data_IF_821284360000
#
_entry.id   IF_821284360000
#
_cell.length_a   1.000
_cell.length_b   1.000
_cell.length_c   1.000
_cell.angle_alpha   90.00
_cell.angle_beta   90.00
_cell.angle_gamma   90.00
#
_symmetry.space_group_name_H-M   'P 1'
#
loop_
_entity.id
_entity.type
_entity.pdbx_description
1 polymer ?
#
# COMPACT_ATOMS: atom_id res chain seq x y z
N UNK A 1 -24.08 49.77 24.58
CA UNK A 1 -22.27 49.78 24.47
C UNK A 1 -22.07 48.76 24.35
N UNK A 2 -21.32 47.87 23.35
CA UNK A 2 -20.76 48.32 22.02
C UNK A 2 -20.56 47.02 21.42
N UNK A 3 -21.33 47.07 19.84
CA UNK A 3 -20.85 46.34 18.33
C UNK A 3 -20.50 44.75 18.67
N UNK A 4 -21.16 43.94 18.40
CA UNK A 4 -21.35 43.10 17.33
C UNK A 4 -20.23 43.16 16.39
N UNK A 5 -19.36 42.53 16.19
CA UNK A 5 -18.07 42.44 14.93
C UNK A 5 -18.32 41.66 13.89
N UNK A 6 -19.34 41.75 12.67
CA UNK A 6 -19.43 41.18 11.95
C UNK A 6 -18.52 40.22 11.45
N UNK A 7 -18.55 38.77 11.01
CA UNK A 7 -17.54 38.01 10.62
C UNK A 7 -17.13 38.25 9.16
N UNK A 8 -16.18 38.86 8.70
CA UNK A 8 -16.09 39.20 6.87
C UNK A 8 -15.25 37.65 6.56
N UNK A 9 -16.71 37.05 5.17
CA UNK A 9 -16.42 35.84 4.62
C UNK A 9 -15.39 36.48 3.49
N UNK A 10 -14.31 36.73 3.67
CA UNK A 10 -13.55 36.52 2.21
C UNK A 10 -13.50 35.27 1.43
N UNK A 11 -14.12 34.95 1.41
CA UNK A 11 -14.21 33.90 0.07
C UNK A 11 -13.86 34.07 -0.84
N UNK A 12 -12.68 34.00 -1.67
CA UNK A 12 -12.28 34.08 -2.67
C UNK A 12 -10.88 33.96 -3.63
N UNK A 13 -10.62 32.71 -3.91
CA UNK A 13 -9.77 32.10 -4.64
C UNK A 13 -9.39 30.76 -4.97
N UNK A 14 -10.89 30.43 -5.80
CA UNK A 14 -10.49 29.06 -6.24
C UNK A 14 -10.11 29.50 -7.63
N UNK A 15 -8.86 29.56 -7.93
CA UNK A 15 -8.44 28.90 -8.97
C UNK A 15 -8.77 27.91 -9.58
N UNK A 16 -9.12 27.38 -10.55
CA UNK A 16 -9.52 25.93 -11.06
C UNK A 16 -8.03 25.98 -11.79
N UNK A 17 -7.09 25.17 -10.73
CA UNK A 17 -6.39 23.72 -11.07
C UNK A 17 -7.11 22.37 -11.12
N UNK A 18 -7.13 21.81 -12.40
CA UNK A 18 -7.32 20.27 -11.97
C UNK A 18 -6.54 19.54 -10.63
N UNK A 19 -7.05 19.44 -9.56
CA UNK A 19 -6.45 18.89 -8.67
C UNK A 19 -5.88 17.79 -8.81
N UNK A 20 -3.92 17.43 -8.53
CA UNK A 20 -3.59 16.11 -8.85
C UNK A 20 -4.40 14.79 -8.59
N UNK A 21 -5.41 14.57 -7.81
CA UNK A 21 -6.20 13.81 -7.75
C UNK A 21 -7.16 13.33 -9.36
N UNK A 22 -7.68 14.38 -10.02
CA UNK A 22 -8.17 14.36 -11.12
C UNK A 22 -7.25 13.95 -11.86
N UNK A 23 -6.36 14.21 -12.30
CA UNK A 23 -5.40 14.53 -13.56
C UNK A 23 -4.78 13.04 -13.57
N UNK A 24 -4.16 12.17 -12.08
CA UNK A 24 -4.23 11.19 -12.20
C UNK A 24 -5.19 9.83 -12.44
N UNK A 25 -6.54 10.12 -12.01
CA UNK A 25 -7.82 9.56 -12.59
C UNK A 25 -8.03 9.55 -13.95
N UNK A 26 -7.72 10.69 -14.79
CA UNK A 26 -8.06 10.68 -16.38
C UNK A 26 -6.73 10.03 -16.91
N UNK A 27 -5.65 9.69 -16.21
CA UNK A 27 -4.25 9.36 -16.73
C UNK A 27 -4.56 7.65 -16.49
N UNK A 28 -5.25 7.38 -15.50
CA UNK A 28 -5.32 5.65 -14.83
C UNK A 28 -6.62 5.43 -15.83
N UNK A 29 -7.46 6.32 -16.62
CA UNK A 29 -8.74 5.51 -17.02
C UNK A 29 -8.38 6.01 -18.96
N UNK A 30 -7.44 6.11 -19.20
CA UNK A 30 -6.93 6.22 -20.60
C UNK A 30 -6.78 5.05 -21.15
N UNK A 31 -6.31 4.01 -19.79
CA UNK A 31 -5.70 2.79 -20.23
C UNK A 31 -4.00 2.84 -20.98
N UNK A 32 -3.57 1.88 -20.97
CA UNK A 32 -2.49 1.42 -21.67
C UNK A 32 -2.70 1.11 -23.19
N UNK A 33 -3.00 2.02 -23.99
CA UNK A 33 -3.11 1.64 -25.30
C UNK A 33 -1.96 1.01 -25.86
N UNK A 34 -1.52 -0.32 -25.96
CA UNK A 34 -0.74 -1.01 -26.67
C UNK A 34 -1.14 -1.42 -28.31
N UNK A 35 -0.85 -0.42 -28.83
CA UNK A 35 -0.77 -1.04 -30.18
C UNK A 35 0.06 -2.29 -30.56
N UNK A 36 -0.80 -3.40 -31.07
CA UNK A 36 -0.23 -4.44 -31.31
C UNK A 36 0.72 -4.09 -33.03
N UNK A 37 2.03 -3.85 -32.60
CA UNK A 37 2.91 -3.65 -33.36
C UNK A 37 3.53 -5.00 -33.97
N UNK A 38 3.82 -4.77 -35.27
CA UNK A 38 3.73 -5.71 -36.16
C UNK A 38 4.90 -6.42 -35.75
N UNK A 39 4.40 -7.76 -36.41
CA UNK A 39 5.35 -8.95 -36.60
C UNK A 39 6.63 -8.93 -36.66
N UNK A 40 7.63 -7.68 -36.40
CA UNK A 40 8.94 -7.96 -36.68
C UNK A 40 9.47 -7.94 -35.52
N UNK A 41 10.31 -9.23 -35.40
CA UNK A 41 10.85 -9.56 -34.15
C UNK A 41 11.73 -8.67 -33.03
N UNK A 42 11.43 -8.42 -32.10
CA UNK A 42 12.44 -7.46 -31.19
C UNK A 42 13.91 -7.86 -31.42
N UNK A 43 14.13 -6.49 -32.31
CA UNK A 43 15.91 -6.63 -32.82
C UNK A 43 16.22 -6.80 -30.94
N UNK A 44 17.04 -7.54 -30.54
CA UNK A 44 17.52 -7.97 -29.41
C UNK A 44 19.19 -7.70 -29.65
N UNK A 45 19.08 -6.13 -29.09
CA UNK A 45 19.87 -5.31 -29.28
C UNK A 45 21.05 -5.70 -28.36
N UNK A 46 22.38 -5.52 -28.39
CA UNK A 46 23.47 -5.88 -27.36
C UNK A 46 23.15 -5.27 -26.11
N UNK A 47 22.77 -3.65 -26.10
CA UNK A 47 22.43 -3.10 -24.64
C UNK A 47 21.26 -4.30 -24.25
N UNK A 48 20.13 -4.51 -24.95
CA UNK A 48 19.58 -5.69 -24.15
C UNK A 48 20.05 -6.37 -23.50
N UNK A 49 21.01 -7.07 -23.86
CA UNK A 49 21.84 -7.85 -23.29
C UNK A 49 22.28 -7.56 -22.18
N UNK A 50 23.07 -6.84 -22.54
CA UNK A 50 23.75 -5.86 -21.04
C UNK A 50 22.80 -5.49 -20.28
N UNK A 51 21.86 -5.50 -20.23
CA UNK A 51 20.65 -4.95 -19.67
C UNK A 51 20.18 -6.41 -18.43
N UNK A 52 19.92 -7.26 -19.63
CA UNK A 52 19.73 -8.49 -19.04
C UNK A 52 20.69 -9.42 -17.69
N UNK A 53 22.19 -9.03 -18.49
CA UNK A 53 22.74 -9.33 -17.16
C UNK A 53 23.05 -9.17 -16.05
N UNK A 54 22.83 -7.12 -16.33
CA UNK A 54 22.56 -6.59 -15.17
C UNK A 54 21.88 -7.08 -14.16
N UNK A 55 20.20 -6.96 -15.04
CA UNK A 55 19.44 -7.61 -13.89
C UNK A 55 19.30 -8.71 -13.42
N UNK A 56 19.81 -9.90 -14.00
CA UNK A 56 20.35 -11.19 -13.54
C UNK A 56 21.30 -10.99 -11.88
N UNK A 57 21.93 -10.21 -12.45
CA UNK A 57 23.28 -9.74 -11.13
C UNK A 57 22.47 -8.88 -10.16
N UNK A 58 21.79 -8.13 -10.23
CA UNK A 58 20.95 -7.15 -9.36
C UNK A 58 19.87 -8.52 -8.67
N UNK A 59 19.51 -9.57 -9.62
CA UNK A 59 18.29 -10.16 -8.85
C UNK A 59 19.03 -11.17 -7.64
N UNK A 60 19.89 -11.62 -8.32
CA UNK A 60 20.74 -12.78 -7.26
C UNK A 60 21.33 -11.79 -5.70
N UNK A 61 22.29 -10.85 -6.12
CA UNK A 61 22.50 -9.98 -5.01
C UNK A 61 21.05 -9.34 -3.98
N UNK A 62 19.84 -9.07 -4.80
CA UNK A 62 18.44 -9.45 -3.96
C UNK A 62 18.31 -10.55 -3.17
N UNK A 63 18.57 -12.02 -3.60
CA UNK A 63 17.97 -12.95 -2.93
C UNK A 63 19.15 -13.10 -2.00
N UNK A 64 20.34 -12.98 -2.07
CA UNK A 64 21.40 -13.30 -1.35
C UNK A 64 20.91 -12.22 0.20
N UNK A 65 20.85 -10.98 -0.12
CA UNK A 65 20.76 -10.12 0.66
C UNK A 65 18.93 -10.16 1.68
N UNK A 66 18.25 -10.69 0.70
CA UNK A 66 16.89 -11.11 1.29
C UNK A 66 16.92 -12.48 2.37
N UNK A 67 18.23 -13.72 1.78
CA UNK A 67 17.91 -14.61 2.93
C UNK A 67 18.99 -14.38 3.77
N UNK A 68 20.33 -13.48 3.71
CA UNK A 68 21.11 -12.73 4.95
C UNK A 68 19.96 -12.60 5.74
N UNK A 69 19.29 -11.04 5.43
CA UNK A 69 18.11 -10.65 6.21
C UNK A 69 17.12 -11.65 6.58
N UNK A 70 16.95 -12.59 6.21
CA UNK A 70 16.26 -13.68 6.91
C UNK A 70 16.56 -14.83 7.75
N UNK A 71 17.88 -14.97 7.56
CA UNK A 71 19.01 -15.66 8.92
C UNK A 71 18.92 -13.99 9.76
N UNK A 72 19.29 -12.89 9.72
CA UNK A 72 19.32 -11.69 11.00
C UNK A 72 17.96 -12.09 11.38
N UNK A 73 16.75 -12.31 10.66
CA UNK A 73 15.87 -12.36 11.30
C UNK A 73 15.31 -13.62 11.63
N UNK A 74 16.21 -14.58 11.40
CA UNK A 74 15.63 -15.86 11.86
C UNK A 74 15.20 -16.43 13.19
N UNK A 75 15.05 -15.23 14.29
CA UNK A 75 14.79 -15.71 15.52
C UNK A 75 12.95 -15.79 15.50
N UNK A 76 12.49 -15.07 14.18
CA UNK A 76 10.73 -15.13 14.21
C UNK A 76 10.58 -15.54 12.35
N UNK A 77 10.30 -17.26 13.05
CA UNK A 77 9.63 -17.79 11.58
C UNK A 77 7.96 -17.54 12.29
N UNK A 78 6.66 -17.15 11.48
CA UNK A 78 5.46 -18.00 11.55
C UNK A 78 5.36 -19.25 11.05
N UNK A 79 5.74 -20.33 12.34
CA UNK A 79 5.61 -21.50 11.87
C UNK A 79 4.19 -22.00 12.20
N UNK A 80 4.13 -22.90 11.34
CA UNK A 80 2.46 -23.37 11.35
C UNK A 80 2.73 -24.74 12.41
N UNK A 81 1.35 -24.88 13.68
CA UNK A 81 1.76 -25.92 14.40
C UNK A 81 2.39 -26.02 15.38
N UNK A 82 2.01 -26.53 16.26
CA UNK A 82 1.04 -27.49 17.23
C UNK A 82 0.03 -26.86 17.97
N UNK A 83 -0.92 -26.87 18.35
CA UNK A 83 -1.91 -26.98 19.47
C UNK A 83 -0.88 -27.60 20.91
N UNK A 84 -0.73 -26.75 21.85
CA UNK A 84 0.07 -27.04 23.20
C UNK A 84 0.39 -26.79 24.15
N UNK A 85 -0.47 -26.51 25.00
CA UNK A 85 -0.09 -26.18 26.91
C UNK A 85 0.45 -24.52 27.25
N UNK A 86 -0.95 -23.97 27.69
CA UNK A 86 -0.61 -22.98 28.86
C UNK A 86 0.31 -21.93 29.25
N UNK A 87 0.81 -21.46 28.33
CA UNK A 87 1.58 -19.83 28.00
C UNK A 87 0.75 -19.14 27.96
N UNK A 88 0.94 -18.00 28.69
CA UNK A 88 0.23 -17.04 28.56
C UNK A 88 0.16 -16.38 27.22
N UNK A 89 -0.86 -16.61 26.28
CA UNK A 89 -0.59 -15.53 24.76
C UNK A 89 -0.56 -14.42 25.08
N UNK A 90 0.45 -13.49 24.97
CA UNK A 90 0.68 -12.49 24.76
C UNK A 90 -0.26 -11.27 23.97
N UNK A 91 -0.97 -10.49 24.67
CA UNK A 91 -2.27 -9.94 23.71
C UNK A 91 -1.49 -9.71 22.31
N UNK A 92 -2.46 -9.61 21.51
CA UNK A 92 -1.65 -8.93 20.18
C UNK A 92 -1.31 -7.46 19.65
N UNK A 93 -1.88 -6.54 20.71
CA UNK A 93 -1.82 -5.31 20.65
C UNK A 93 -0.58 -5.11 21.16
N UNK A 94 -0.43 -5.94 22.15
CA UNK A 94 0.99 -5.87 23.40
C UNK A 94 2.68 -6.15 22.57
N UNK A 95 2.38 -6.95 21.18
CA UNK A 95 3.20 -6.97 20.66
C UNK A 95 3.34 -5.87 19.37
N UNK A 96 2.29 -5.47 19.12
CA UNK A 96 2.30 -4.87 18.13
C UNK A 96 3.03 -3.39 18.77
N UNK A 97 2.20 -3.09 20.16
CA UNK A 97 2.93 -1.79 20.54
C UNK A 97 4.63 -1.63 20.97
N UNK A 98 4.96 -3.05 21.15
CA UNK A 98 6.20 -3.16 20.92
C UNK A 98 7.24 -3.02 20.17
N UNK A 99 6.54 -3.54 18.58
CA UNK A 99 7.24 -3.21 17.45
C UNK A 99 7.30 -2.15 17.12
N UNK A 100 6.30 -1.15 17.44
CA UNK A 100 6.04 0.06 17.20
C UNK A 100 6.94 0.93 17.85
N UNK A 101 7.54 0.59 19.07
CA UNK A 101 8.24 1.44 20.00
C UNK A 101 9.64 1.07 19.52
N UNK A 102 10.11 -0.07 19.15
CA UNK A 102 11.35 -0.49 18.79
C UNK A 102 11.55 0.15 17.22
N UNK A 103 11.14 0.45 16.30
CA UNK A 103 10.93 0.64 15.10
C UNK A 103 10.67 2.20 15.07
N UNK A 104 9.64 3.01 16.06
CA UNK A 104 9.74 4.76 15.79
C UNK A 104 9.87 5.24 17.14
N UNK A 105 10.30 4.49 18.10
CA UNK A 105 11.01 5.00 19.19
C UNK A 105 10.11 6.12 19.90
N UNK A 106 10.35 7.03 20.74
CA UNK A 106 9.25 8.07 20.91
C UNK A 106 8.23 8.72 20.22
N UNK A 107 8.53 8.52 18.81
CA UNK A 107 7.27 9.06 17.51
C UNK A 107 6.56 8.33 18.12
N UNK A 108 6.43 6.63 18.24
CA UNK A 108 5.46 5.86 17.79
C UNK A 108 4.53 5.81 18.27
N UNK A 109 4.03 6.17 19.53
CA UNK A 109 2.59 6.76 19.78
C UNK A 109 1.80 8.04 18.68
N UNK A 110 2.65 9.06 18.30
CA UNK A 110 2.53 9.85 17.25
C UNK A 110 2.31 9.07 15.65
N UNK A 111 2.67 8.16 15.26
CA UNK A 111 3.03 7.71 14.03
C UNK A 111 1.54 6.52 14.32
N UNK A 112 0.99 6.29 15.29
CA UNK A 112 -0.15 4.96 16.02
C UNK A 112 -1.07 5.56 15.41
N UNK A 113 -1.08 6.81 16.51
CA UNK A 113 -2.49 7.63 16.21
C UNK A 113 -2.79 8.67 14.50
N UNK A 114 -1.58 8.50 13.62
CA UNK A 114 -2.01 9.31 12.56
C UNK A 114 -2.09 7.95 11.58
N UNK A 115 -1.97 6.82 11.50
CA UNK A 115 -2.51 5.53 11.31
C UNK A 115 -3.94 5.01 11.17
N UNK A 116 -3.86 5.20 13.02
CA UNK A 116 -5.41 5.10 12.62
C UNK A 116 -6.39 6.11 12.31
N UNK A 117 -6.25 7.25 12.45
CA UNK A 117 -6.62 8.26 11.59
C UNK A 117 -6.85 8.10 10.25
N UNK A 118 -5.89 7.67 9.40
CA UNK A 118 -6.14 7.25 8.26
C UNK A 118 -7.12 6.44 8.10
N UNK A 119 -6.89 4.82 8.65
CA UNK A 119 -7.72 3.90 8.94
C UNK A 119 -8.98 4.40 9.09
N UNK A 120 -9.52 5.01 10.40
CA UNK A 120 -11.04 5.73 10.09
C UNK A 120 -11.83 6.80 9.24
N UNK A 121 -10.50 7.39 8.60
CA UNK A 121 -10.80 7.95 7.46
C UNK A 121 -11.28 7.19 6.20
N UNK A 122 -10.20 6.14 6.17
CA UNK A 122 -10.96 5.26 4.56
C UNK A 122 -12.38 4.27 4.98
N UNK A 123 -12.29 3.72 6.73
CA UNK A 123 -13.85 3.01 7.09
C UNK A 123 -14.89 4.10 6.95
N UNK A 124 -14.82 5.12 7.39
CA UNK A 124 -15.83 5.79 6.74
C UNK A 124 -16.20 6.13 5.67
N UNK A 125 -15.44 6.39 4.50
CA UNK A 125 -15.69 6.24 3.00
C UNK A 125 -16.50 5.03 2.32
N UNK A 126 -15.34 3.86 3.12
CA UNK A 126 -15.74 2.54 3.14
C UNK A 126 -17.26 1.86 3.32
N UNK A 127 -17.84 2.31 4.62
CA UNK A 127 -19.20 2.42 5.36
C UNK A 127 -20.19 2.93 4.39
N UNK A 128 -19.60 4.04 4.31
CA UNK A 128 -20.36 5.28 3.24
C UNK A 128 -21.37 4.36 2.20
N UNK A 129 -19.84 4.48 1.21
CA UNK A 129 -20.25 3.56 0.07
C UNK A 129 -20.42 2.32 -0.37
N UNK A 130 -20.07 1.59 0.66
CA UNK A 130 -19.78 0.02 0.23
C UNK A 130 -20.02 -0.33 -0.91
N UNK A 131 -18.73 0.06 -1.83
CA UNK A 131 -17.99 -0.17 -3.04
C UNK A 131 -18.10 -1.49 -3.29
N UNK A 132 -18.92 -1.99 -4.43
CA UNK A 132 -18.73 -3.41 -4.84
C UNK A 132 -17.70 -3.45 -5.21
N UNK A 133 -17.07 -4.14 -4.15
CA UNK A 133 -15.53 -4.75 -5.03
C UNK A 133 -15.18 -5.63 -6.41
N UNK A 134 -15.27 -5.05 -7.15
CA UNK A 134 -14.65 -5.34 -8.70
C UNK A 134 -13.45 -6.64 -8.54
N UNK A 135 -13.99 -7.92 -9.46
CA UNK A 135 -15.26 -8.20 -10.27
C UNK A 135 -16.22 -8.71 -9.62
N UNK A 136 -17.47 -8.29 -9.35
CA UNK A 136 -18.85 -9.00 -8.89
C UNK A 136 -19.24 -9.56 -10.15
N UNK A 137 -18.36 -10.70 -10.72
CA UNK A 137 -18.86 -11.59 -11.21
C UNK A 137 -19.65 -12.68 -10.62
N UNK A 138 -21.00 -13.15 -10.73
CA UNK A 138 -21.52 -14.26 -10.13
C UNK A 138 -20.80 -15.65 -10.57
N UNK A 139 -20.41 -16.13 -9.67
CA UNK A 139 -19.69 -17.81 -9.82
C UNK A 139 -20.72 -18.62 -10.07
N UNK A 140 -21.32 -19.17 -10.63
CA UNK A 140 -22.16 -20.00 -10.44
C UNK A 140 -21.39 -21.43 -10.65
N UNK A 141 -21.49 -22.25 -9.24
CA UNK A 141 -21.40 -23.30 -8.56
C UNK A 141 -22.25 -24.15 -8.42
N UNK A 142 -22.13 -25.01 -9.63
CA UNK A 142 -23.08 -26.25 -10.06
C UNK A 142 -22.32 -27.71 -9.26
N UNK A 143 -22.85 -27.66 -8.17
CA UNK A 143 -22.58 -28.73 -6.76
C UNK A 143 -23.17 -30.41 -7.75
N UNK A 144 -22.09 -31.14 -8.37
CA UNK A 144 -22.24 -32.62 -8.51
C UNK A 144 -22.28 -33.21 -7.48
#
# INVERSE_FOLDING_TARGET
MRNRRLRELASNNNQGGLSDTELLHSQMSQGMHIEDADEEGMEVTDDFLKFLEQSEKHREQWKVKKKKLKCISGSISPSEEPLGDGGSREHPDTIRSREMQQLYGQASARIHAMETALQLSFDRFSTLHQPQYWPNIPINVIFS
#
